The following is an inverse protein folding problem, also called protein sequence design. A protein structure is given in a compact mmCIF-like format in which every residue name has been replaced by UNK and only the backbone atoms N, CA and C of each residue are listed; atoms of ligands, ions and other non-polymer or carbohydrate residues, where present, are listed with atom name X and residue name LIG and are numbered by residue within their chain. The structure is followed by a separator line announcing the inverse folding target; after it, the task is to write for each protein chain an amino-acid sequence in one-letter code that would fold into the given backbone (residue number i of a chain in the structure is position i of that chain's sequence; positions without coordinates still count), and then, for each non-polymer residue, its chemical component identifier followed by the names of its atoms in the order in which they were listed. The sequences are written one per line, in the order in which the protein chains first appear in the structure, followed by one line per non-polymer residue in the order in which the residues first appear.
data_IF_220949416925
#
_entry.id   IF_220949416925
#
_cell.length_a   1.000
_cell.length_b   1.000
_cell.length_c   1.000
_cell.angle_alpha   90.00
_cell.angle_beta   90.00
_cell.angle_gamma   90.00
#
_symmetry.space_group_name_H-M   'P 1'
#
loop_
_entity.id
_entity.type
_entity.pdbx_description
1 polymer ?
#
# COMPACT_ATOMS: atom_id res chain seq x y z
N UNK A 1 6.16 -14.16 10.78
CA UNK A 1 6.19 -12.99 11.47
C UNK A 1 5.73 -11.28 10.95
N UNK A 2 5.60 -10.61 10.78
CA UNK A 2 4.56 -9.53 10.09
C UNK A 2 5.96 -8.78 9.43
N UNK A 3 7.00 -8.87 10.24
CA UNK A 3 7.58 -7.70 9.95
C UNK A 3 8.52 -8.50 8.29
N UNK A 4 8.79 -9.93 8.69
CA UNK A 4 9.26 -10.63 7.01
C UNK A 4 8.17 -10.57 6.17
N UNK A 5 7.06 -10.38 6.59
CA UNK A 5 5.95 -10.50 5.34
C UNK A 5 6.62 -9.13 4.44
N UNK A 6 6.38 -8.26 5.37
CA UNK A 6 6.42 -6.71 4.17
C UNK A 6 7.89 -6.11 4.07
N UNK A 7 9.14 -7.12 4.23
CA UNK A 7 10.13 -7.07 4.19
C UNK A 7 11.07 -6.39 4.70
N UNK A 8 10.84 -6.45 6.09
CA UNK A 8 11.40 -5.36 7.26
C UNK A 8 12.01 -6.41 8.20
N UNK A 9 12.36 -7.68 7.40
CA UNK A 9 13.19 -8.54 8.97
C UNK A 9 14.34 -8.10 9.43
N UNK A 10 14.99 -7.10 8.85
CA UNK A 10 16.46 -6.43 10.12
C UNK A 10 16.06 -5.19 10.69
N UNK A 11 14.60 -4.50 10.31
CA UNK A 11 14.33 -3.74 11.28
C UNK A 11 13.86 -4.56 13.03
N UNK A 12 14.07 -5.40 12.93
CA UNK A 12 14.57 -6.10 14.72
C UNK A 12 15.38 -6.12 15.00
N UNK A 13 16.68 -6.47 14.15
CA UNK A 13 17.83 -6.77 14.60
C UNK A 13 18.62 -5.18 14.73
N UNK A 14 18.26 -4.54 13.76
CA UNK A 14 18.29 -3.12 14.01
C UNK A 14 18.08 -2.43 15.08
N UNK A 15 16.70 -2.63 15.70
CA UNK A 15 16.14 -1.82 16.63
C UNK A 15 14.85 -3.18 17.38
N UNK A 16 15.92 -3.88 18.50
CA UNK A 16 15.34 -4.84 19.40
C UNK A 16 14.17 -4.37 19.76
N UNK A 17 14.17 -3.57 20.51
CA UNK A 17 12.84 -3.37 21.21
C UNK A 17 12.24 -1.87 20.86
N UNK A 18 10.82 -2.49 19.61
CA UNK A 18 10.34 -1.96 19.09
C UNK A 18 9.43 -1.03 19.50
N UNK A 19 8.86 -1.22 21.10
CA UNK A 19 8.17 -0.42 21.28
C UNK A 19 9.05 0.52 21.94
N UNK A 20 10.31 0.62 22.15
CA UNK A 20 11.10 1.61 22.45
C UNK A 20 10.66 3.35 21.63
N UNK A 21 10.75 4.36 22.01
CA UNK A 21 9.81 5.67 21.71
C UNK A 21 11.31 6.07 20.42
N UNK A 22 10.46 5.99 19.58
CA UNK A 22 11.75 6.45 18.17
C UNK A 22 10.53 7.62 17.38
N UNK A 23 12.27 8.60 16.90
CA UNK A 23 11.41 9.08 15.50
C UNK A 23 11.61 8.22 14.31
N UNK A 24 10.19 7.43 14.05
CA UNK A 24 10.67 6.34 13.29
C UNK A 24 10.52 7.45 11.63
N UNK A 25 9.78 8.68 11.71
CA UNK A 25 9.88 8.93 10.25
C UNK A 25 11.24 9.69 10.03
N UNK A 26 12.39 9.74 11.03
CA UNK A 26 13.53 10.59 10.39
C UNK A 26 14.45 9.30 10.30
N UNK A 27 14.62 8.13 11.24
CA UNK A 27 15.44 7.09 11.00
C UNK A 27 15.27 5.63 10.18
N UNK A 28 13.88 6.12 9.41
CA UNK A 28 13.72 4.99 8.54
C UNK A 28 13.58 5.76 7.06
N UNK A 29 13.79 5.03 6.08
CA UNK A 29 13.66 5.51 4.57
C UNK A 29 12.02 5.73 4.14
N UNK A 30 11.66 6.52 3.23
CA UNK A 30 10.32 6.52 3.30
C UNK A 30 9.50 5.01 2.77
N UNK A 31 10.24 4.09 1.68
CA UNK A 31 10.41 2.59 1.71
C UNK A 31 9.65 1.38 2.67
N UNK A 32 10.95 2.25 3.68
CA UNK A 32 10.41 1.40 5.17
C UNK A 32 9.34 1.89 5.69
N UNK A 33 9.22 3.24 5.76
CA UNK A 33 8.05 3.93 6.51
C UNK A 33 7.05 3.20 5.83
N UNK A 34 6.82 2.53 4.26
CA UNK A 34 5.59 2.36 3.82
C UNK A 34 5.29 0.70 3.93
N UNK A 35 6.53 0.33 4.29
CA UNK A 35 6.29 -1.30 4.14
C UNK A 35 5.74 -1.27 5.83
N UNK A 36 6.84 -0.41 6.46
CA UNK A 36 6.14 -0.96 8.07
C UNK A 36 4.47 -0.36 8.41
N UNK A 37 3.86 0.69 7.57
CA UNK A 37 2.14 0.52 7.58
C UNK A 37 1.70 0.03 7.22
N UNK A 38 2.11 -0.95 6.12
CA UNK A 38 1.50 -2.25 5.79
C UNK A 38 1.88 -3.25 6.77
N UNK A 39 2.67 -3.35 7.62
CA UNK A 39 2.81 -4.54 8.67
C UNK A 39 1.70 -4.18 9.60
N UNK A 40 1.52 -3.40 10.12
CA UNK A 40 0.85 -2.45 11.08
C UNK A 40 -0.97 -2.53 10.64
N UNK A 41 -1.29 -2.57 9.43
CA UNK A 41 -2.79 -2.98 8.39
C UNK A 41 -2.66 -4.57 9.16
N UNK A 42 -1.26 -5.67 9.00
CA UNK A 42 -1.65 -6.52 8.80
C UNK A 42 -2.02 -7.32 10.15
N UNK A 43 -1.14 -6.56 10.93
CA UNK A 43 -1.48 -6.93 12.70
C UNK A 43 -2.90 -6.57 13.35
N UNK A 44 -3.90 -5.02 12.55
CA UNK A 44 -4.74 -4.90 13.02
C UNK A 44 -6.00 -5.52 12.05
N UNK A 45 -5.66 -6.17 10.88
CA UNK A 45 -6.18 -6.78 10.32
C UNK A 45 -7.67 -6.23 10.01
N UNK A 46 -8.33 -4.77 9.47
CA UNK A 46 -9.55 -3.91 9.65
C UNK A 46 -10.29 -4.97 8.29
N UNK A 47 -11.39 -4.31 8.40
CA UNK A 47 -12.43 -5.01 7.47
C UNK A 47 -11.87 -3.49 6.26
N UNK A 48 -11.77 -2.76 6.16
CA UNK A 48 -12.17 -1.88 5.12
C UNK A 48 -10.62 -0.88 5.55
N UNK A 49 -9.64 -0.75 4.15
CA UNK A 49 -8.40 0.61 4.56
C UNK A 49 -8.65 1.32 3.20
N UNK A 50 -8.10 2.20 3.39
CA UNK A 50 -7.79 3.64 2.57
C UNK A 50 -6.25 3.19 2.44
N UNK A 51 -5.81 3.00 1.19
CA UNK A 51 -4.47 3.82 1.11
C UNK A 51 -3.58 4.94 0.28
N UNK A 52 -3.26 5.98 0.54
CA UNK A 52 -3.43 7.36 -0.28
C UNK A 52 -1.83 6.87 -0.57
N UNK A 53 -1.43 7.05 -1.96
CA UNK A 53 0.27 6.71 -2.49
C UNK A 53 0.85 5.56 -1.04
N UNK A 54 0.35 4.93 -0.97
CA UNK A 54 0.77 3.99 0.22
C UNK A 54 1.78 3.42 -0.34
N UNK A 55 2.43 3.27 -1.75
CA UNK A 55 3.33 2.55 -2.20
C UNK A 55 4.49 3.57 -3.11
N UNK A 56 4.14 4.76 -2.79
CA UNK A 56 5.07 5.39 -3.91
C UNK A 56 6.51 5.48 -3.98
N UNK A 57 7.24 5.04 -2.86
CA UNK A 57 8.36 4.99 -2.72
C UNK A 57 9.23 3.51 -2.84
N UNK A 58 8.31 2.55 -3.34
CA UNK A 58 8.44 1.28 -3.83
C UNK A 58 8.17 0.86 -5.23
N UNK A 59 9.78 0.06 -4.87
CA UNK A 59 9.58 -0.69 -6.41
C UNK A 59 8.28 -1.67 -6.66
N UNK A 60 8.29 -2.26 -8.04
CA UNK A 60 7.12 -2.98 -8.43
C UNK A 60 6.95 -3.89 -7.72
N UNK A 61 8.24 -4.87 -7.50
CA UNK A 61 7.97 -6.53 -7.40
C UNK A 61 7.42 -6.34 -5.60
N UNK A 62 7.87 -4.95 -4.71
CA UNK A 62 7.93 -5.18 -3.37
C UNK A 62 5.99 -4.27 -3.24
N UNK A 63 5.36 -3.86 -4.04
CA UNK A 63 4.19 -2.85 -4.43
C UNK A 63 3.30 -4.53 -4.40
N UNK A 64 3.61 -5.40 -5.58
CA UNK A 64 3.27 -6.62 -5.69
C UNK A 64 2.85 -7.29 -4.80
N UNK A 65 4.34 -7.90 -4.33
CA UNK A 65 4.06 -8.44 -2.78
C UNK A 65 2.98 -7.95 -1.71
N UNK A 66 2.81 -6.68 -1.33
CA UNK A 66 2.35 -5.88 -0.27
C UNK A 66 0.73 -5.87 -0.40
N UNK A 67 0.29 -5.51 -2.15
CA UNK A 67 -0.99 -5.85 -2.55
C UNK A 67 -1.67 -7.61 -2.61
N UNK A 68 -0.79 -8.47 -2.81
CA UNK A 68 -1.11 -9.94 -2.55
C UNK A 68 -1.29 -10.31 -1.43
N UNK A 69 -0.63 -9.82 -0.35
CA UNK A 69 -0.65 -10.01 0.84
C UNK A 69 -2.29 -9.43 1.38
N UNK A 70 -2.42 -7.80 1.03
CA UNK A 70 -3.92 -7.63 1.41
C UNK A 70 -5.23 -8.40 0.70
N UNK A 71 -5.09 -9.25 -0.50
CA UNK A 71 -6.02 -9.83 -1.28
C UNK A 71 -5.68 -11.02 -0.54
N UNK A 72 -5.21 -11.94 0.11
CA UNK A 72 -4.75 -13.25 1.32
C UNK A 72 -5.57 -13.04 2.31
N UNK A 73 -5.73 -11.91 3.03
CA UNK A 73 -6.82 -11.50 4.07
C UNK A 73 -7.92 -11.09 3.76
N UNK A 74 -8.55 -11.02 2.38
CA UNK A 74 -10.06 -10.33 1.80
C UNK A 74 -10.31 -9.08 2.49
N UNK A 75 -9.44 -8.09 2.52
CA UNK A 75 -9.51 -6.77 3.17
C UNK A 75 -10.31 -5.57 1.69
N UNK A 76 -11.08 -5.02 2.12
CA UNK A 76 -11.72 -4.18 1.14
C UNK A 76 -11.11 -3.19 0.73
N UNK A 77 -10.32 -2.75 -0.53
CA UNK A 77 -9.31 -1.88 -0.49
C UNK A 77 -9.40 -0.78 -1.36
N UNK A 78 -9.18 0.46 -1.25
CA UNK A 78 -9.33 1.61 -1.80
C UNK A 78 -7.99 2.47 -1.82
N UNK A 79 -7.44 2.72 -3.27
CA UNK A 79 -6.13 2.58 -3.16
C UNK A 79 -6.33 4.10 -4.11
N UNK A 80 -5.29 4.93 -3.34
CA UNK A 80 -5.32 6.54 -4.44
C UNK A 80 -4.12 6.56 -4.80
N UNK A 81 -4.16 6.70 -6.12
CA UNK A 81 -2.65 6.69 -7.04
C UNK A 81 -2.72 6.71 -8.11
N UNK A 82 -1.61 6.87 -9.14
CA UNK A 82 -1.43 7.22 -10.10
C UNK A 82 -0.42 5.80 -10.69
N UNK A 83 -0.21 5.04 -10.54
CA UNK A 83 1.12 4.26 -10.57
C UNK A 83 0.00 3.26 -11.79
N UNK A 84 -0.13 2.74 -13.06
CA UNK A 84 -1.00 1.46 -14.13
C UNK A 84 -0.60 0.38 -13.10
N UNK A 85 0.22 -0.11 -12.75
CA UNK A 85 0.10 -1.08 -11.72
C UNK A 85 -0.59 -1.78 -10.46
N UNK A 86 -1.05 -0.47 -10.75
CA UNK A 86 -2.49 -0.71 -8.93
C UNK A 86 -3.80 -1.25 -9.45
N UNK A 87 -3.89 -0.91 -11.08
CA UNK A 87 -5.36 -1.41 -11.40
C UNK A 87 -5.37 -2.62 -11.21
N UNK A 88 -4.20 -3.69 -11.41
CA UNK A 88 -4.28 -5.46 -11.19
C UNK A 88 -4.56 -5.87 -10.03
N UNK A 89 -4.89 -4.97 -9.40
CA UNK A 89 -5.40 -5.29 -7.96
C UNK A 89 -6.37 -4.85 -7.21
N UNK A 90 -7.15 -3.90 -8.18
CA UNK A 90 -8.40 -3.86 -7.99
C UNK A 90 -9.58 -4.27 -8.97
N UNK A 91 -10.69 -4.16 -8.63
CA UNK A 91 -11.83 -4.65 -9.48
C UNK A 91 -12.63 -3.43 -10.50
N UNK A 92 -12.51 -2.20 -9.39
CA UNK A 92 -12.57 -1.03 -10.18
C UNK A 92 -11.96 0.10 -10.03
N UNK A 93 -12.14 1.23 -11.47
CA UNK A 93 -11.62 2.35 -11.04
C UNK A 93 -12.02 3.56 -11.10
N UNK A 94 -12.14 4.50 -10.17
CA UNK A 94 -12.93 5.67 -9.92
C UNK A 94 -12.47 6.89 -10.31
N UNK A 95 -12.33 7.33 -11.75
CA UNK A 95 -12.02 8.38 -12.23
C UNK A 95 -12.43 9.56 -12.09
N UNK A 96 -11.77 10.50 -11.40
CA UNK A 96 -12.55 12.30 -11.14
C UNK A 96 -11.54 13.19 -11.55
N UNK A 97 -12.74 13.70 -12.59
CA UNK A 97 -12.02 14.65 -13.42
C UNK A 97 -11.33 16.29 -13.07
N UNK A 98 -11.76 16.26 -11.75
CA UNK A 98 -11.22 17.97 -11.26
C UNK A 98 -12.26 18.73 -11.47
N UNK A 99 -13.44 18.57 -12.48
CA UNK A 99 -14.51 19.62 -12.08
C UNK A 99 -15.34 19.09 -11.82
N UNK A 100 -15.90 18.29 -10.85
CA UNK A 100 -16.99 17.69 -10.47
C UNK A 100 -17.53 16.46 -11.11
N UNK A 101 -17.10 16.07 -12.28
CA UNK A 101 -17.31 15.28 -12.88
C UNK A 101 -16.66 14.06 -12.56
N UNK A 102 -17.33 12.53 -12.51
CA UNK A 102 -16.66 11.07 -12.35
C UNK A 102 -17.05 10.06 -13.45
N UNK A 103 -16.16 9.28 -13.48
CA UNK A 103 -16.65 7.76 -13.98
C UNK A 103 -15.99 6.92 -13.07
N UNK A 104 -16.85 5.70 -13.19
CA UNK A 104 -16.63 4.32 -12.83
C UNK A 104 -17.16 3.24 -13.65
N UNK A 105 -15.60 2.41 -13.63
CA UNK A 105 -15.55 1.12 -14.88
C UNK A 105 -14.68 0.13 -13.97
N UNK A 106 -14.82 -0.73 -14.37
CA UNK A 106 -13.86 -2.19 -14.07
C UNK A 106 -12.21 -1.68 -14.40
N UNK A 107 -11.30 -2.58 -13.56
CA UNK A 107 -10.13 -1.89 -13.80
C UNK A 107 -9.72 -2.14 -15.05
N UNK A 108 -10.03 -3.24 -15.23
CA UNK A 108 -9.10 -4.04 -16.81
C UNK A 108 -9.73 -2.73 -18.31
N UNK A 109 -11.12 -2.06 -18.06
CA UNK A 109 -11.16 -0.81 -18.90
C UNK A 109 -10.04 0.60 -18.70
N UNK A 110 -9.78 0.73 -17.60
CA UNK A 110 -9.50 1.97 -17.76
C UNK A 110 -7.67 2.08 -18.02
N UNK A 111 -7.38 3.01 -18.95
CA UNK A 111 -6.40 3.44 -19.52
C UNK A 111 -5.79 4.71 -18.42
N UNK A 112 -4.75 4.54 -18.02
CA UNK A 112 -4.29 5.46 -17.44
C UNK A 112 -3.16 6.41 -18.66
N UNK A 113 -2.96 5.81 -19.42
CA UNK A 113 -2.26 7.24 -20.29
C UNK A 113 -3.48 7.68 -20.86
N UNK A 114 -4.18 7.28 -21.05
CA UNK A 114 -5.51 8.63 -21.38
C UNK A 114 -6.14 9.41 -20.18
N UNK A 115 -5.82 9.23 -19.10
CA UNK A 115 -6.24 9.80 -17.65
C UNK A 115 -5.29 11.80 -17.89
#
# INVERSE_FOLDING_TARGET
HVLDEVNLSTLSTRYPDLDVKQDWPRILSLGEQQRLAFGRLLLNAPRFVVLDEATSALDVATEDHLYALLRQRELAVISIGHRPTLKQFHDSVLELSGNGDWRLMPATSYDFERS
#
